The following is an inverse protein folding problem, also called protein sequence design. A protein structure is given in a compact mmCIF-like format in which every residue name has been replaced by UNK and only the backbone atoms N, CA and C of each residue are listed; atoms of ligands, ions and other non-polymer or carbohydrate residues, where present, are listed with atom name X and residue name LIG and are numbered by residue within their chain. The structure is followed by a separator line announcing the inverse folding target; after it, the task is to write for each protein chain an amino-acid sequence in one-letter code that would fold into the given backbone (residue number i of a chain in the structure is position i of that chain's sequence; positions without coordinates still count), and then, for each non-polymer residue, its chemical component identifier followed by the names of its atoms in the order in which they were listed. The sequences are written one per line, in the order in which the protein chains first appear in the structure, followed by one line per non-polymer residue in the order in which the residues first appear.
data_IF_371603204648
#
_entry.id   IF_371603204648
#
_cell.length_a   1.000
_cell.length_b   1.000
_cell.length_c   1.000
_cell.angle_alpha   90.00
_cell.angle_beta   90.00
_cell.angle_gamma   90.00
#
_symmetry.space_group_name_H-M   'P 1'
#
loop_
_entity.id
_entity.type
_entity.pdbx_description
1 polymer ?
#
# COMPACT_ATOMS: atom_id res chain seq x y z
N UNK A 1 -73.50 -25.78 -10.29
CA UNK A 1 -71.85 -26.73 -10.45
C UNK A 1 -71.15 -26.39 -11.31
N UNK A 2 -69.75 -25.40 -11.23
CA UNK A 2 -68.78 -25.48 -11.90
C UNK A 2 -67.75 -24.50 -10.72
N UNK A 3 -66.90 -25.68 -10.64
CA UNK A 3 -65.56 -25.50 -9.43
C UNK A 3 -64.43 -24.86 -10.77
N UNK A 4 -63.90 -23.07 -10.40
CA UNK A 4 -63.18 -23.12 -10.42
C UNK A 4 -62.22 -23.26 -9.77
N UNK A 5 -60.95 -23.89 -10.32
CA UNK A 5 -59.52 -24.26 -9.94
C UNK A 5 -58.61 -23.08 -10.15
N UNK A 6 -58.18 -22.25 -8.92
CA UNK A 6 -57.09 -21.67 -9.10
C UNK A 6 -55.63 -22.10 -8.88
N UNK A 7 -54.89 -22.02 -9.84
CA UNK A 7 -53.74 -22.60 -9.49
C UNK A 7 -52.80 -21.42 -9.37
N UNK A 8 -52.67 -21.27 -8.10
CA UNK A 8 -51.09 -21.07 -7.22
C UNK A 8 -49.72 -21.12 -8.10
N UNK A 9 -49.74 -20.14 -8.72
CA UNK A 9 -48.26 -19.24 -9.21
C UNK A 9 -47.28 -18.73 -8.53
N UNK A 10 -46.11 -20.30 -7.67
CA UNK A 10 -45.52 -19.64 -6.93
C UNK A 10 -44.32 -18.69 -7.77
N UNK A 11 -44.41 -17.86 -7.29
CA UNK A 11 -43.23 -16.78 -7.60
C UNK A 11 -42.11 -16.87 -6.54
N UNK A 12 -41.15 -17.51 -6.86
CA UNK A 12 -39.74 -17.26 -6.18
C UNK A 12 -39.08 -16.52 -6.65
N UNK A 13 -38.93 -16.01 -5.65
CA UNK A 13 -38.15 -14.49 -5.37
C UNK A 13 -36.68 -15.47 -4.97
N UNK A 14 -36.31 -15.34 -6.40
CA UNK A 14 -34.61 -15.41 -6.19
C UNK A 14 -33.89 -14.04 -5.49
N UNK A 15 -33.66 -14.40 -4.09
CA UNK A 15 -32.90 -13.49 -3.64
C UNK A 15 -30.92 -13.41 -3.68
N UNK A 16 -30.92 -12.67 -4.55
CA UNK A 16 -29.37 -12.90 -5.01
C UNK A 16 -28.76 -12.32 -3.99
N UNK A 17 -28.33 -13.17 -2.61
CA UNK A 17 -27.58 -12.32 -1.55
C UNK A 17 -26.32 -12.32 -2.46
N UNK A 18 -26.22 -10.92 -2.65
CA UNK A 18 -24.87 -10.76 -2.70
C UNK A 18 -24.28 -10.90 -1.36
N UNK A 19 -23.13 -11.57 -1.08
CA UNK A 19 -22.07 -12.00 -0.41
C UNK A 19 -21.69 -10.83 -0.07
N UNK A 20 -21.45 -10.00 0.54
CA UNK A 20 -20.45 -8.22 0.62
C UNK A 20 -18.70 -9.27 0.71
N UNK A 21 -18.48 -10.05 -0.95
CA UNK A 21 -16.99 -10.67 -0.79
C UNK A 21 -15.56 -9.60 -0.04
N UNK A 22 -15.57 -9.77 1.24
CA UNK A 22 -14.13 -9.33 2.28
C UNK A 22 -13.22 -9.57 1.59
N UNK A 23 -12.82 -7.99 1.08
CA UNK A 23 -11.10 -8.64 0.02
C UNK A 23 -10.25 -8.56 1.04
N UNK A 24 -9.56 -9.63 1.11
CA UNK A 24 -8.67 -9.90 1.35
C UNK A 24 -7.10 -9.17 0.28
N UNK A 25 -6.57 -7.70 0.57
CA UNK A 25 -5.66 -7.42 -0.59
C UNK A 25 -3.95 -7.66 0.02
N UNK A 26 -3.62 -9.11 -0.87
CA UNK A 26 -2.47 -9.94 -0.08
C UNK A 26 -1.37 -9.39 -1.23
N UNK A 27 -0.70 -8.49 -1.60
CA UNK A 27 0.18 -8.08 -2.68
C UNK A 27 0.81 -9.66 -3.37
N UNK A 28 1.05 -9.90 -4.38
CA UNK A 28 2.23 -11.14 -5.23
C UNK A 28 3.19 -11.41 -4.16
N UNK A 29 3.63 -12.23 -4.58
CA UNK A 29 4.68 -12.24 -3.55
C UNK A 29 6.09 -13.09 -4.68
N UNK A 30 5.72 -13.31 -5.78
CA UNK A 30 6.73 -13.83 -7.15
C UNK A 30 6.09 -12.85 -8.10
N UNK A 31 7.40 -12.66 -8.83
CA UNK A 31 7.54 -11.95 -10.03
C UNK A 31 7.53 -12.26 -11.25
N UNK A 32 8.20 -13.64 -11.16
CA UNK A 32 8.41 -13.78 -12.55
C UNK A 32 6.98 -13.48 -13.24
N UNK A 33 5.74 -12.84 -13.18
CA UNK A 33 4.85 -12.96 -14.08
C UNK A 33 4.78 -11.39 -14.13
N UNK A 34 5.27 -10.43 -13.71
CA UNK A 34 4.81 -9.26 -14.01
C UNK A 34 6.02 -8.22 -14.03
N UNK A 35 6.56 -7.18 -14.64
CA UNK A 35 7.32 -5.75 -14.38
C UNK A 35 6.72 -4.45 -14.48
N UNK A 36 7.81 -3.66 -14.50
CA UNK A 36 7.77 -2.07 -14.21
C UNK A 36 8.15 -1.43 -15.42
N UNK A 37 8.69 -2.46 -16.76
CA UNK A 37 8.75 -1.73 -18.05
C UNK A 37 8.25 -1.15 -18.82
N UNK A 38 8.05 0.07 -19.05
CA UNK A 38 7.10 0.83 -19.94
C UNK A 38 7.39 0.23 -21.25
N UNK A 39 6.01 0.07 -21.91
CA UNK A 39 5.62 -0.56 -23.16
C UNK A 39 6.35 -2.73 -23.22
N UNK A 40 6.19 -2.88 -21.98
CA UNK A 40 7.04 -4.62 -21.72
C UNK A 40 5.40 -5.42 -22.46
N UNK A 41 5.19 -6.31 -22.60
CA UNK A 41 3.76 -7.13 -22.48
C UNK A 41 3.68 -7.17 -20.79
N UNK A 42 4.52 -7.77 -19.81
CA UNK A 42 4.35 -7.70 -18.52
C UNK A 42 4.24 -6.44 -18.05
N UNK A 43 4.11 -5.25 -18.54
CA UNK A 43 4.18 -3.82 -18.09
C UNK A 43 3.02 -3.39 -17.01
N UNK A 44 3.08 -2.00 -15.84
CA UNK A 44 2.07 -1.93 -15.90
C UNK A 44 0.53 -1.76 -16.09
N UNK A 45 0.58 -0.96 -17.68
CA UNK A 45 -0.50 -1.04 -18.49
C UNK A 45 -1.04 -2.20 -18.76
N UNK A 46 -0.41 -3.18 -18.51
CA UNK A 46 -1.05 -4.81 -19.21
C UNK A 46 -1.47 -5.51 -18.34
N UNK A 47 -0.64 -5.36 -16.80
CA UNK A 47 -0.98 -6.01 -15.61
C UNK A 47 -2.38 -7.00 -15.61
N UNK A 48 -3.31 -5.95 -15.70
CA UNK A 48 -5.05 -6.68 -15.78
C UNK A 48 -5.11 -7.59 -17.06
N UNK A 49 -4.17 -7.40 -17.70
CA UNK A 49 -4.41 -8.70 -19.15
C UNK A 49 -3.88 -10.12 -18.49
N UNK A 50 -2.66 -10.07 -18.06
CA UNK A 50 -1.84 -10.72 -17.45
C UNK A 50 -2.58 -12.39 -16.84
N UNK A 51 -3.75 -11.75 -15.77
CA UNK A 51 -4.56 -12.91 -15.37
C UNK A 51 -5.27 -12.73 -14.93
N UNK A 52 -6.35 -13.34 -15.02
CA UNK A 52 -7.90 -12.78 -14.38
C UNK A 52 -8.04 -12.31 -13.15
N UNK A 53 -7.48 -12.86 -12.33
CA UNK A 53 -7.24 -12.32 -10.98
C UNK A 53 -6.76 -11.07 -10.81
N UNK A 54 -6.48 -10.88 -12.09
CA UNK A 54 -5.34 -9.07 -12.03
C UNK A 54 -6.38 -8.10 -12.34
N UNK A 55 -7.43 -8.36 -12.88
CA UNK A 55 -8.46 -7.52 -14.00
C UNK A 55 -8.53 -6.58 -13.31
N UNK A 56 -8.62 -6.28 -11.82
CA UNK A 56 -8.50 -4.83 -11.03
C UNK A 56 -7.88 -3.99 -11.84
N UNK A 57 -6.19 -4.30 -12.05
CA UNK A 57 -5.44 -3.48 -12.46
C UNK A 57 -5.17 -2.91 -13.56
N UNK A 58 -6.76 -3.36 -14.59
CA UNK A 58 -7.00 -2.74 -15.56
C UNK A 58 -8.67 -1.99 -15.98
N UNK A 59 -9.43 -2.37 -14.74
CA UNK A 59 -10.90 -2.24 -14.47
C UNK A 59 -11.13 -1.52 -13.61
N UNK A 60 -10.72 -1.60 -12.40
CA UNK A 60 -10.46 -0.58 -10.95
C UNK A 60 -10.99 1.12 -11.34
N UNK A 61 -11.64 1.31 -10.51
CA UNK A 61 -11.84 2.58 -10.64
C UNK A 61 -11.37 3.59 -9.48
N UNK A 62 -10.95 2.84 -8.07
CA UNK A 62 -10.28 3.14 -7.03
C UNK A 62 -8.99 2.77 -7.15
N UNK A 63 -7.98 2.77 -8.21
CA UNK A 63 -6.57 2.49 -8.23
C UNK A 63 -5.69 3.95 -7.83
N UNK A 64 -4.59 2.85 -6.95
CA UNK A 64 -3.79 3.61 -7.05
C UNK A 64 -2.37 3.18 -7.44
N UNK A 65 -1.07 4.06 -7.74
CA UNK A 65 -1.27 5.89 -6.90
C UNK A 65 -1.42 6.47 -7.46
N UNK A 66 -1.87 7.63 -6.62
CA UNK A 66 -2.74 9.22 -7.59
C UNK A 66 -2.19 10.62 -6.78
N UNK A 67 -2.19 11.75 -7.78
CA UNK A 67 -1.50 12.56 -6.97
C UNK A 67 -2.36 13.67 -6.22
N UNK A 68 -1.66 13.80 -5.28
CA UNK A 68 -2.20 15.01 -4.13
C UNK A 68 -2.28 16.35 -3.88
N UNK A 69 -3.48 16.77 -4.98
CA UNK A 69 -3.43 18.34 -4.98
C UNK A 69 -4.38 18.53 -3.90
N UNK A 70 -3.94 19.90 -3.75
CA UNK A 70 -4.50 20.92 -2.31
C UNK A 70 -5.64 21.43 -3.01
N UNK A 71 -6.18 21.11 -3.78
CA UNK A 71 -7.54 21.77 -4.48
C UNK A 71 -8.46 20.63 -4.00
N UNK A 72 -8.69 19.56 -3.89
CA UNK A 72 -9.61 18.40 -3.53
C UNK A 72 -9.64 18.26 -2.40
N UNK A 73 -9.05 18.88 -1.46
CA UNK A 73 -8.74 17.96 -0.44
C UNK A 73 -10.21 18.53 1.13
N UNK A 74 -10.74 17.49 1.48
CA UNK A 74 -11.62 17.68 2.72
C UNK A 74 -10.90 17.81 4.15
N UNK A 75 -11.13 18.59 4.66
CA UNK A 75 -10.38 18.70 6.12
C UNK A 75 -10.78 17.98 7.52
N UNK A 76 -10.42 17.33 7.38
CA UNK A 76 -10.85 16.21 9.06
C UNK A 76 -10.42 16.24 10.24
N UNK A 77 -10.91 16.26 11.58
CA UNK A 77 -10.38 15.87 12.90
C UNK A 77 -9.98 15.03 13.38
N UNK A 78 -10.02 14.02 13.21
CA UNK A 78 -9.66 12.46 13.82
C UNK A 78 -8.20 12.19 13.78
N UNK A 79 -7.15 12.29 15.02
CA UNK A 79 -6.17 11.84 14.53
C UNK A 79 -6.11 10.00 14.28
N UNK A 80 -5.46 9.89 13.32
CA UNK A 80 -4.83 8.59 13.22
C UNK A 80 -3.89 8.33 14.64
N UNK A 81 -4.45 7.09 15.50
CA UNK A 81 -3.34 7.08 16.55
C UNK A 81 -2.47 5.51 16.18
N UNK A 82 -1.19 5.49 16.28
CA UNK A 82 -0.11 4.60 16.03
C UNK A 82 0.58 4.50 17.48
N UNK A 83 0.34 2.94 17.57
CA UNK A 83 0.96 1.99 18.67
C UNK A 83 2.06 1.36 18.20
N UNK A 84 3.18 1.41 17.35
CA UNK A 84 3.80 0.10 17.39
C UNK A 84 4.77 -0.30 18.35
N UNK A 85 5.65 -1.13 18.49
CA UNK A 85 5.93 -2.41 19.39
C UNK A 85 7.33 -2.77 18.61
N UNK A 86 8.49 -3.27 19.02
CA UNK A 86 9.78 -3.66 18.51
C UNK A 86 9.14 -5.16 18.71
N UNK A 87 9.41 -6.03 17.37
CA UNK A 87 8.80 -7.47 17.21
C UNK A 87 10.36 -7.93 16.19
N UNK A 88 10.26 -9.45 16.19
CA UNK A 88 11.28 -9.88 15.43
C UNK A 88 10.50 -9.95 14.07
N UNK A 89 11.57 -9.72 12.84
CA UNK A 89 11.27 -8.93 11.53
C UNK A 89 12.50 -10.26 10.50
N UNK A 90 11.83 -9.83 9.48
CA UNK A 90 13.01 -10.68 8.10
C UNK A 90 13.06 -9.83 7.23
N UNK A 91 13.74 -9.17 7.09
CA UNK A 91 14.45 -8.44 5.59
C UNK A 91 14.31 -9.50 4.72
N UNK A 92 13.55 -9.09 3.56
CA UNK A 92 13.09 -10.41 2.04
C UNK A 92 13.30 -9.33 0.55
N UNK A 93 14.21 -9.68 0.20
CA UNK A 93 14.35 -9.34 -1.61
C UNK A 93 12.68 -10.22 -2.00
N UNK A 94 11.74 -9.55 -2.43
CA UNK A 94 11.05 -10.28 -2.80
C UNK A 94 11.26 -10.45 -4.22
N UNK A 95 11.78 -9.33 -5.05
CA UNK A 95 12.56 -9.10 -6.56
C UNK A 95 12.47 -8.01 -7.25
N UNK A 96 11.07 -7.42 -6.65
CA UNK A 96 10.90 -6.34 -7.36
C UNK A 96 10.42 -5.13 -5.59
N UNK A 97 10.85 -5.58 -5.31
CA UNK A 97 11.24 -4.47 -3.79
C UNK A 97 11.78 -5.21 -2.76
N UNK A 98 12.29 -4.49 -1.68
CA UNK A 98 13.01 -4.91 -0.78
C UNK A 98 11.69 -4.60 0.27
N UNK A 99 11.72 -5.84 1.06
CA UNK A 99 10.60 -6.07 2.34
C UNK A 99 10.98 -6.08 3.27
N UNK A 100 10.50 -5.77 4.48
CA UNK A 100 10.54 -5.85 6.00
C UNK A 100 9.33 -6.14 6.56
N UNK A 101 9.21 -7.64 6.75
CA UNK A 101 7.80 -7.95 7.29
C UNK A 101 8.54 -8.69 8.69
N UNK A 102 6.78 -8.50 9.94
CA UNK A 102 7.43 -8.55 11.07
C UNK A 102 5.92 -9.53 11.39
N UNK A 103 7.05 -10.94 12.31
CA UNK A 103 6.61 -12.14 12.50
C UNK A 103 5.21 -12.16 13.48
N UNK A 104 4.72 -11.09 14.12
CA UNK A 104 3.77 -10.94 15.42
C UNK A 104 3.28 -9.44 15.63
N UNK A 105 3.45 -9.18 17.01
CA UNK A 105 2.61 -8.23 17.20
C UNK A 105 3.64 -6.97 17.12
N UNK A 106 3.73 -6.63 16.20
CA UNK A 106 5.22 -5.19 15.89
C UNK A 106 3.95 -3.94 16.21
N UNK A 107 2.47 -3.84 17.05
CA UNK A 107 1.89 -2.75 16.88
C UNK A 107 0.56 -2.94 16.01
N UNK A 108 0.11 -1.16 15.86
CA UNK A 108 -0.76 -1.11 15.03
C UNK A 108 -1.04 0.14 15.04
N UNK A 109 -1.76 0.90 13.85
CA UNK A 109 -2.75 1.85 13.61
C UNK A 109 -4.25 2.12 14.22
N UNK A 110 -4.63 2.73 14.50
CA UNK A 110 -6.13 2.85 14.71
C UNK A 110 -6.95 3.90 13.74
N UNK A 111 -7.80 3.22 13.38
CA UNK A 111 -8.77 4.16 12.23
C UNK A 111 -10.01 3.86 12.30
N UNK A 112 -10.90 5.30 12.95
CA UNK A 112 -12.10 5.34 13.31
C UNK A 112 -12.44 4.31 14.32
N UNK A 113 -11.65 3.94 15.36
CA UNK A 113 -12.22 2.76 16.22
C UNK A 113 -11.72 1.35 15.88
N UNK A 114 -11.48 0.92 14.71
CA UNK A 114 -11.02 -0.04 14.06
C UNK A 114 -9.34 -0.24 14.25
N UNK A 115 -8.48 -1.41 14.94
CA UNK A 115 -7.36 -1.32 14.95
C UNK A 115 -6.65 -2.44 13.71
N UNK A 116 -5.52 -1.80 13.32
CA UNK A 116 -5.10 -2.38 11.90
C UNK A 116 -3.42 -2.85 12.35
N UNK A 117 -3.21 -3.93 12.90
CA UNK A 117 -1.79 -4.52 12.79
C UNK A 117 -1.02 -3.90 12.14
N UNK A 118 0.80 -3.75 12.01
CA UNK A 118 1.31 -3.48 10.95
C UNK A 118 2.04 -4.85 10.69
N UNK A 119 1.76 -5.27 9.39
CA UNK A 119 2.41 -6.58 8.63
C UNK A 119 4.01 -6.80 8.17
N UNK A 120 3.58 -5.72 7.36
CA UNK A 120 5.20 -5.26 6.70
C UNK A 120 6.03 -3.93 6.13
N UNK A 121 6.85 -3.46 5.72
CA UNK A 121 6.79 -2.33 4.99
C UNK A 121 7.74 -2.65 3.61
N UNK A 122 7.87 -1.70 2.97
CA UNK A 122 8.67 -1.75 1.60
C UNK A 122 8.84 -0.59 0.71
N UNK A 123 9.87 -0.39 0.18
CA UNK A 123 10.37 0.38 -0.97
C UNK A 123 9.57 1.29 -1.92
N UNK A 124 9.10 1.90 -2.74
CA UNK A 124 9.36 2.21 -4.09
C UNK A 124 10.66 3.39 -4.28
N UNK A 125 10.78 3.04 -5.41
CA UNK A 125 12.21 4.18 -5.78
C UNK A 125 11.36 4.27 -7.71
N UNK A 126 11.26 5.37 -8.11
CA UNK A 126 11.32 6.86 -7.56
C UNK A 126 9.76 6.54 -6.67
N UNK A 127 8.86 7.73 -5.66
CA UNK A 127 8.07 7.49 -5.31
C UNK A 127 7.19 7.12 -6.28
N UNK A 128 5.85 6.40 -5.64
CA UNK A 128 4.83 5.92 -6.59
C UNK A 128 3.70 7.27 -6.92
N UNK A 129 3.23 7.93 -5.09
CA UNK A 129 2.41 8.87 -5.46
C UNK A 129 3.40 10.36 -5.69
N UNK A 130 2.45 11.00 -6.14
CA UNK A 130 2.51 12.32 -6.27
C UNK A 130 2.12 13.73 -5.70
N UNK A 131 2.86 14.88 -4.97
CA UNK A 131 2.19 15.90 -4.17
C UNK A 131 1.87 16.70 -5.19
N UNK A 132 0.71 17.29 -5.75
CA UNK A 132 1.13 18.75 -6.96
C UNK A 132 1.75 18.40 -7.80
N UNK A 133 1.68 17.15 -8.22
CA UNK A 133 2.57 16.54 -9.73
C UNK A 133 4.04 16.71 -9.80
N UNK A 134 4.25 16.61 -8.16
CA UNK A 134 6.11 16.64 -7.63
C UNK A 134 6.24 15.02 -7.43
N UNK A 135 7.01 14.47 -7.92
CA UNK A 135 7.57 12.93 -7.91
C UNK A 135 8.93 12.78 -6.79
N UNK A 136 9.08 11.98 -5.76
CA UNK A 136 9.77 12.09 -4.69
C UNK A 136 11.05 11.06 -5.02
N UNK A 137 12.03 11.10 -4.30
CA UNK A 137 13.07 10.17 -5.02
C UNK A 137 12.85 8.20 -4.58
N UNK A 138 11.97 8.25 -3.61
CA UNK A 138 11.65 6.94 -2.78
C UNK A 138 10.20 7.43 -1.95
N UNK A 139 9.63 6.17 -1.60
CA UNK A 139 8.29 6.26 -0.87
C UNK A 139 8.46 4.83 -0.46
N UNK A 140 8.39 5.27 1.66
CA UNK A 140 8.20 3.54 2.09
C UNK A 140 6.40 3.41 2.09
N UNK A 141 6.27 2.10 1.97
CA UNK A 141 4.82 2.08 2.20
C UNK A 141 4.50 1.39 3.78
N UNK A 142 4.23 1.29 4.81
CA UNK A 142 3.37 0.42 5.76
C UNK A 142 2.26 0.06 5.74
N UNK A 143 2.72 -1.41 5.07
CA UNK A 143 0.71 -2.19 5.53
C UNK A 143 0.35 -2.78 6.52
N UNK A 144 -0.75 -2.84 6.80
CA UNK A 144 -1.57 -2.67 8.14
C UNK A 144 -2.72 -3.56 7.67
N UNK A 145 -3.01 -4.95 7.67
CA UNK A 145 -4.11 -5.77 7.70
C UNK A 145 -5.30 -6.00 9.50
N UNK A 146 -6.47 -5.76 9.34
CA UNK A 146 -7.11 -6.39 10.29
C UNK A 146 -7.85 -7.48 9.70
N UNK A 147 -7.85 -8.69 10.91
CA UNK A 147 -8.35 -10.12 10.71
C UNK A 147 -10.28 -9.62 10.83
N UNK A 148 -10.21 -8.65 11.16
CA UNK A 148 -11.96 -8.09 12.02
C UNK A 148 -12.85 -8.60 10.27
N UNK A 149 -13.42 -9.36 10.34
CA UNK A 149 -13.92 -9.99 9.20
C UNK A 149 -15.81 -9.27 8.90
N UNK A 150 -15.62 -8.01 9.66
CA UNK A 150 -16.87 -7.24 10.01
C UNK A 150 -16.24 -5.82 9.17
N UNK A 151 -15.06 -5.68 9.35
CA UNK A 151 -14.43 -4.69 8.41
C UNK A 151 -14.62 -4.75 6.69
N UNK A 152 -15.11 -3.91 6.22
CA UNK A 152 -14.99 -3.71 4.78
C UNK A 152 -13.44 -3.76 4.29
N UNK A 153 -13.11 -2.48 4.76
CA UNK A 153 -11.69 -2.20 3.87
C UNK A 153 -10.92 -2.91 4.88
N UNK A 154 -10.17 -4.13 4.63
CA UNK A 154 -9.34 -4.48 5.97
C UNK A 154 -7.82 -4.12 5.65
N UNK A 155 -7.40 -3.46 4.82
CA UNK A 155 -5.92 -3.22 4.73
C UNK A 155 -5.69 -1.83 4.32
N UNK A 156 -4.92 -1.20 5.43
CA UNK A 156 -4.64 0.40 5.42
C UNK A 156 -2.95 0.62 5.28
N UNK A 157 -2.63 1.32 4.38
CA UNK A 157 -1.31 1.87 4.15
C UNK A 157 -1.00 3.40 4.07
N UNK A 158 0.37 2.94 5.46
CA UNK A 158 0.52 4.69 5.21
C UNK A 158 2.36 4.44 4.65
N UNK A 159 2.01 5.62 3.22
CA UNK A 159 3.08 6.15 2.56
C UNK A 159 3.88 7.13 3.32
N UNK A 160 5.54 6.81 3.27
CA UNK A 160 6.20 8.38 3.66
C UNK A 160 6.81 9.07 2.29
N UNK A 161 7.04 9.85 2.19
CA UNK A 161 8.11 10.41 0.98
C UNK A 161 9.38 10.74 1.27
N UNK A 162 10.22 10.19 0.14
CA UNK A 162 11.58 11.19 1.02
C UNK A 162 12.25 11.81 -0.79
N UNK A 163 12.86 12.67 -0.12
CA UNK A 163 14.04 13.22 -1.17
C UNK A 163 15.22 13.03 -1.04
N UNK A 164 16.09 13.04 -1.50
CA UNK A 164 17.35 13.33 -1.56
C UNK A 164 18.12 13.72 -0.62
N UNK A 165 19.07 14.28 0.18
CA UNK A 165 19.22 14.28 1.68
C UNK A 165 20.74 13.75 2.34
N UNK A 166 20.24 13.91 3.89
CA UNK A 166 21.18 13.40 4.55
C UNK A 166 20.16 11.60 4.79
N UNK A 167 21.35 10.72 5.11
CA UNK A 167 20.88 9.46 5.00
C UNK A 167 19.79 8.47 6.37
N UNK A 168 18.84 7.98 5.93
CA UNK A 168 17.74 7.77 6.82
C UNK A 168 18.68 6.85 7.70
N UNK A 169 18.12 7.11 9.07
CA UNK A 169 19.07 6.42 9.95
C UNK A 169 18.70 4.92 10.53
N UNK A 170 16.97 4.99 9.61
CA UNK A 170 16.05 3.58 9.60
C UNK A 170 16.50 2.21 8.55
N UNK A 171 16.82 2.91 7.55
CA UNK A 171 16.89 2.34 6.21
C UNK A 171 18.92 1.60 6.80
N UNK A 172 19.28 2.47 7.22
CA UNK A 172 21.15 2.53 7.50
C UNK A 172 21.12 1.22 7.84
N UNK A 173 20.59 1.16 9.12
CA UNK A 173 20.26 -0.63 9.73
C UNK A 173 20.20 -1.64 9.09
N UNK A 174 19.44 -1.50 7.67
CA UNK A 174 19.13 -2.74 6.99
C UNK A 174 20.61 -3.05 5.58
N UNK A 175 20.54 -1.52 5.38
CA UNK A 175 22.05 -1.50 4.33
C UNK A 175 23.11 -2.92 3.94
N UNK A 176 23.49 -3.24 5.36
CA UNK A 176 24.27 -4.32 4.97
C UNK A 176 23.72 -6.08 4.88
N UNK A 177 22.70 -5.85 5.22
CA UNK A 177 21.75 -6.99 4.59
C UNK A 177 21.39 -7.11 3.19
N UNK A 178 20.65 -5.71 3.04
CA UNK A 178 20.71 -5.36 1.74
C UNK A 178 21.32 -5.67 0.65
N UNK A 179 22.57 -5.36 0.77
CA UNK A 179 23.37 -5.60 0.19
C UNK A 179 24.18 -7.11 -0.12
N UNK A 180 23.90 -7.80 0.46
CA UNK A 180 24.23 -9.40 0.74
C UNK A 180 23.42 -9.95 -0.02
N UNK A 181 22.40 -9.50 -0.22
CA UNK A 181 20.63 -9.75 -0.91
C UNK A 181 21.39 -9.68 -2.62
N UNK A 182 22.32 -9.09 -2.81
CA UNK A 182 22.21 -8.56 -4.06
C UNK A 182 23.03 -9.78 -4.77
N UNK A 183 22.55 -10.54 -6.38
CA UNK A 183 22.71 -11.31 -6.88
C UNK A 183 23.05 -12.83 -6.11
N UNK A 184 22.21 -13.23 -4.70
CA UNK A 184 22.22 -14.35 -3.92
C UNK A 184 20.73 -14.69 -3.95
N UNK A 185 21.31 -16.33 -3.85
CA UNK A 185 19.86 -17.23 -4.08
C UNK A 185 19.14 -16.91 -2.52
N UNK A 186 19.91 -16.49 -1.70
CA UNK A 186 18.87 -16.16 -0.62
C UNK A 186 18.01 -14.99 0.13
N UNK A 187 16.85 -15.10 -0.26
CA UNK A 187 16.40 -13.93 -0.34
C UNK A 187 15.79 -13.14 0.85
N UNK A 188 15.75 -14.02 1.51
CA UNK A 188 15.19 -13.41 2.87
C UNK A 188 16.75 -13.37 4.13
N UNK A 189 16.53 -12.15 5.36
CA UNK A 189 17.64 -12.24 6.45
C UNK A 189 16.44 -12.32 7.53
N UNK A 190 16.63 -12.89 8.50
CA UNK A 190 16.44 -12.34 9.81
C UNK A 190 17.45 -11.39 10.33
N UNK A 191 16.31 -10.01 10.75
CA UNK A 191 17.08 -9.02 11.33
C UNK A 191 17.12 -8.97 12.74
N UNK A 192 16.27 -9.99 13.70
CA UNK A 192 16.40 -10.24 14.56
C UNK A 192 14.74 -8.86 14.96
N UNK A 193 14.99 -8.68 16.48
CA UNK A 193 13.73 -7.56 16.72
C UNK A 193 14.19 -6.54 16.13
N UNK A 194 13.11 -5.90 15.36
CA UNK A 194 13.62 -4.37 14.68
C UNK A 194 11.80 -3.60 15.12
N UNK A 195 12.28 -2.43 15.91
CA UNK A 195 11.18 -1.39 16.29
C UNK A 195 10.61 -0.76 15.46
N UNK A 196 9.46 -0.58 15.04
CA UNK A 196 9.06 0.10 14.14
C UNK A 196 8.95 1.74 14.05
N UNK A 197 8.92 2.21 15.22
CA UNK A 197 9.14 3.61 16.08
C UNK A 197 10.16 4.33 15.65
N UNK A 198 11.12 3.24 15.04
CA UNK A 198 13.08 4.04 14.55
C UNK A 198 12.09 4.62 13.39
N UNK A 199 11.36 4.42 12.23
CA UNK A 199 10.88 5.17 11.14
C UNK A 199 10.80 6.33 11.33
N UNK A 200 10.28 6.57 12.48
CA UNK A 200 10.27 8.26 12.71
C UNK A 200 9.37 8.77 11.87
N UNK A 201 8.01 8.81 11.65
CA UNK A 201 6.72 9.50 10.96
C UNK A 201 6.31 10.96 11.83
N UNK A 202 7.44 11.54 11.94
CA UNK A 202 7.25 12.55 12.73
C UNK A 202 6.47 13.80 12.43
N UNK A 203 5.23 13.44 11.93
CA UNK A 203 4.46 14.43 10.96
C UNK A 203 2.94 13.90 11.46
N UNK A 204 1.70 15.17 12.17
CA UNK A 204 0.17 14.96 12.12
C UNK A 204 0.04 15.09 11.43
N UNK A 205 0.29 16.09 10.15
CA UNK A 205 -0.56 16.04 9.10
C UNK A 205 -0.15 14.61 7.72
N UNK A 206 -1.53 14.56 7.41
CA UNK A 206 -1.02 13.32 6.39
C UNK A 206 -2.66 13.91 5.01
N UNK A 207 -2.41 13.19 4.43
CA UNK A 207 -3.56 12.87 3.24
C UNK A 207 -3.98 11.77 3.44
N UNK A 208 -5.47 11.42 3.05
CA UNK A 208 -5.96 10.66 3.50
C UNK A 208 -7.46 10.17 2.46
N UNK A 209 -6.87 8.66 1.25
CA UNK A 209 -8.44 8.22 0.45
C UNK A 209 -7.95 6.88 0.49
N UNK A 210 -9.36 6.33 -0.40
CA UNK A 210 -9.21 5.18 -1.06
C UNK A 210 -9.01 4.51 -2.00
N UNK A 211 -8.24 3.52 -1.92
CA UNK A 211 -7.54 3.08 -3.01
C UNK A 211 -7.23 1.87 -3.76
N UNK A 212 -6.15 1.27 -4.12
CA UNK A 212 -6.09 -0.38 -4.50
C UNK A 212 -4.32 -0.70 -3.79
N UNK A 213 -4.13 -1.53 -3.91
CA UNK A 213 -2.58 -1.98 -4.08
C UNK A 213 -2.08 -1.34 -5.37
N UNK A 214 -0.53 -1.04 -5.35
CA UNK A 214 -0.12 -0.66 -6.33
C UNK A 214 0.71 -1.26 -7.04
N UNK A 215 0.77 -2.96 -6.50
CA UNK A 215 0.88 -3.84 -7.80
C UNK A 215 -0.06 -4.88 -7.34
N UNK A 216 0.06 -5.81 -8.45
CA UNK A 216 -0.85 -6.52 -8.93
C UNK A 216 -1.14 -7.86 -7.74
N UNK A 217 -2.60 -7.93 -7.05
CA UNK A 217 -3.75 -7.79 -8.21
C UNK A 217 -4.42 -6.74 -8.30
N UNK A 218 -3.82 -5.60 -7.59
CA UNK A 218 -4.69 -3.90 -7.52
C UNK A 218 -5.73 -4.13 -6.78
N UNK A 219 -5.48 -4.89 -5.80
CA UNK A 219 -7.21 -5.06 -5.00
C UNK A 219 -7.73 -3.54 -4.30
N UNK A 220 -8.89 -3.03 -4.62
CA UNK A 220 -9.31 -2.07 -4.37
C UNK A 220 -9.60 -2.28 -2.93
N UNK A 221 -10.34 -0.89 -1.98
CA UNK A 221 -10.51 -1.28 -0.30
C UNK A 221 -9.66 -0.92 0.13
N UNK A 222 -8.27 -0.25 -0.18
CA UNK A 222 -7.14 0.09 0.70
C UNK A 222 -7.42 1.72 1.23
N UNK A 223 -7.31 1.86 2.32
CA UNK A 223 -6.91 2.69 3.34
C UNK A 223 -5.66 3.27 3.08
N UNK A 224 -5.58 4.08 2.11
CA UNK A 224 -4.14 4.95 2.15
C UNK A 224 -4.12 6.11 3.36
N UNK A 225 -2.69 6.14 3.77
CA UNK A 225 -2.56 7.30 4.69
C UNK A 225 -1.05 8.06 4.06
N UNK A 226 -1.06 9.14 2.87
CA UNK A 226 0.27 9.67 3.17
C UNK A 226 0.66 10.67 3.87
N UNK A 227 1.66 10.69 4.46
CA UNK A 227 2.55 11.49 5.49
C UNK A 227 3.09 12.73 4.54
N UNK A 228 2.39 14.01 4.84
CA UNK A 228 2.88 15.28 4.42
C UNK A 228 4.33 15.45 4.79
N UNK A 229 4.99 15.18 5.76
CA UNK A 229 6.45 15.62 6.24
C UNK A 229 7.21 14.41 5.13
N UNK A 230 8.06 15.06 4.23
CA UNK A 230 9.01 14.33 2.88
C UNK A 230 10.28 14.15 4.14
N UNK A 231 10.47 13.43 4.42
CA UNK A 231 11.74 12.46 4.74
C UNK A 231 12.95 12.72 3.89
N UNK A 232 14.46 12.37 4.56
CA UNK A 232 15.84 12.30 3.57
C UNK A 232 16.51 11.04 3.46
N UNK A 233 16.70 10.60 2.18
CA UNK A 233 17.50 9.73 1.93
C UNK A 233 18.64 10.20 1.50
N UNK A 234 19.57 9.18 1.46
CA UNK A 234 21.18 9.22 0.77
C UNK A 234 21.01 8.65 -0.96
N UNK A 235 21.99 9.12 -1.34
CA UNK A 235 21.61 8.69 -3.10
C UNK A 235 22.20 7.44 -3.14
N UNK A 236 23.64 6.91 -2.46
CA UNK A 236 23.51 5.43 -2.18
C UNK A 236 22.67 4.87 -1.53
N UNK A 237 22.20 4.76 -0.56
CA UNK A 237 20.69 4.27 -0.08
C UNK A 237 19.21 4.01 -1.13
N UNK A 238 19.64 4.59 -2.27
CA UNK A 238 18.22 4.74 -3.18
C UNK A 238 18.86 3.57 -4.28
N UNK A 239 20.15 3.70 -4.40
CA UNK A 239 21.27 3.15 -5.24
C UNK A 239 21.13 1.43 -5.05
N UNK A 240 21.38 1.36 -3.54
CA UNK A 240 21.54 0.10 -2.88
C UNK A 240 20.20 -0.60 -2.93
N UNK A 241 19.23 0.08 -2.82
CA UNK A 241 17.61 -0.63 -2.92
C UNK A 241 17.34 -1.22 -4.37
N UNK A 242 17.89 -0.21 -5.14
CA UNK A 242 17.43 -0.13 -6.99
C UNK A 242 18.45 -1.67 -7.16
N UNK A 243 20.17 -1.71 -6.44
CA UNK A 243 20.36 -2.62 -7.24
C UNK A 243 20.25 -3.93 -7.06
N UNK A 244 19.38 -4.05 -5.11
CA UNK A 244 19.01 -5.53 -4.90
C UNK A 244 17.81 -5.89 -5.68
N UNK A 245 16.88 -5.45 -6.45
CA UNK A 245 15.64 -6.13 -7.04
C UNK A 245 15.70 -6.18 -8.21
N UNK A 246 15.38 -6.95 -9.37
CA UNK A 246 15.43 -7.56 -10.52
C UNK A 246 15.55 -6.52 -11.54
N UNK A 247 16.62 -6.14 -12.07
CA UNK A 247 16.62 -4.80 -13.78
C UNK A 247 15.49 -4.55 -13.92
N UNK A 248 14.43 -4.95 -13.94
CA UNK A 248 13.41 -4.65 -14.37
C UNK A 248 12.24 -3.78 -13.50
N UNK A 249 13.04 -3.81 -12.45
CA UNK A 249 11.97 -3.22 -11.29
C UNK A 249 13.63 -2.40 -10.60
N UNK A 250 14.48 -1.98 -11.18
CA UNK A 250 15.07 -0.69 -10.59
C UNK A 250 14.45 0.66 -10.45
N UNK A 251 13.48 0.22 -10.77
CA UNK A 251 12.29 1.59 -11.06
C UNK A 251 10.99 0.86 -10.77
N UNK A 252 10.66 0.18 -9.79
CA UNK A 252 9.74 -0.22 -8.86
C UNK A 252 8.32 0.51 -9.22
N UNK A 253 8.47 1.86 -9.43
CA UNK A 253 7.18 2.96 -9.30
C UNK A 253 6.16 2.77 -10.65
N UNK A 254 4.51 2.06 -9.54
CA UNK A 254 3.50 1.96 -10.70
C UNK A 254 3.12 3.50 -11.54
N UNK A 255 2.84 3.82 -12.18
CA UNK A 255 2.22 5.08 -12.92
C UNK A 255 0.63 5.40 -12.11
N UNK A 256 0.97 6.77 -12.47
CA UNK A 256 -0.41 7.32 -11.92
C UNK A 256 -1.37 6.73 -12.66
N UNK A 257 -2.69 6.82 -11.92
CA UNK A 257 -3.53 5.86 -11.96
C UNK A 257 -4.38 7.16 -11.83
N UNK A 258 -5.95 7.41 -12.65
CA UNK A 258 -6.59 8.25 -12.60
C UNK A 258 -7.72 8.80 -10.82
N UNK A 259 -7.86 9.96 -10.80
CA UNK A 259 -8.09 10.22 -9.72
C UNK A 259 -10.09 10.00 -9.82
N UNK A 260 -10.54 9.83 -10.65
CA UNK A 260 -12.06 9.66 -10.78
C UNK A 260 -12.51 10.38 -9.49
N UNK A 261 -12.78 11.47 -9.46
CA UNK A 261 -13.29 12.64 -8.28
C UNK A 261 -13.13 11.89 -7.12
N UNK A 262 -12.74 11.01 -6.59
CA UNK A 262 -12.55 10.17 -5.20
C UNK A 262 -12.51 11.43 -4.30
N UNK A 263 -12.82 11.40 -3.11
CA UNK A 263 -12.62 11.57 -2.12
C UNK A 263 -11.22 11.77 -1.56
N UNK A 264 -10.48 12.54 -1.47
CA UNK A 264 -9.30 13.30 -1.05
C UNK A 264 -9.33 14.16 0.42
N UNK A 265 -8.61 13.71 1.50
CA UNK A 265 -8.68 14.67 3.01
C UNK A 265 -7.47 14.76 3.17
N UNK A 266 -7.26 15.99 4.10
CA UNK A 266 -6.14 16.41 4.63
C UNK A 266 -6.35 16.66 5.80
N UNK A 267 -5.77 15.65 6.60
CA UNK A 267 -6.14 16.26 7.73
C UNK A 267 -4.09 16.50 8.33
N UNK A 268 -4.91 17.83 9.70
CA UNK A 268 -3.93 18.52 10.20
C UNK A 268 -4.23 18.59 11.71
N UNK A 269 -3.94 18.80 12.76
CA UNK A 269 -3.74 19.73 13.97
C UNK A 269 -4.50 21.12 13.44
N UNK A 270 -5.67 21.23 13.65
CA UNK A 270 -6.48 22.41 13.23
C UNK A 270 -5.59 23.64 13.53
N UNK A 271 -5.24 24.78 12.65
CA UNK A 271 -5.21 25.87 13.26
C UNK A 271 -6.64 26.21 14.56
N UNK A 272 -5.89 26.19 15.87
CA UNK A 272 -6.59 27.12 16.65
C UNK A 272 -6.02 28.33 16.59
N UNK A 273 -7.03 29.03 15.42
CA UNK A 273 -6.80 30.70 15.45
C UNK A 273 -7.66 30.81 17.29
N UNK A 274 -6.42 30.97 18.17
CA UNK A 274 -7.17 31.75 19.55
C UNK A 274 -7.59 33.23 18.65
#
# INVERSE_FOLDING_TARGET
MKKATYTLASILALVFLFGANSVNAQEVEDEREFDYAKGSDKGPRKWGELKKEWAACKDGKLQSPIDMSNERVRVITKPEKRNYKPFNATLRNRGHDISLRWHGDAGSILINGTEYPLQQAHWHSPSEHTINGRRYDMELHLVHQTSDLNVRSRTAVTGVFYKIGKPDKFLSKLMTNISSMIDQKDEERNMGIINPKDIKMNSQRYYRYMGSLTVPPCTEGVIWTLNTKVKTVSKDQVKLLREAVHDYAEENARPLQPHNSRDVYLYGPGDTSD
#
